data_IF_368270667609
#
_entry.id   IF_368270667609
#
_cell.length_a   1.000
_cell.length_b   1.000
_cell.length_c   1.000
_cell.angle_alpha   90.00
_cell.angle_beta   90.00
_cell.angle_gamma   90.00
#
_symmetry.space_group_name_H-M   'P 1'
#
loop_
_entity.id
_entity.type
_entity.pdbx_description
1 polymer ?
#
# COMPACT_ATOMS: atom_id res chain seq x y z
N UNK A 1 74.19 -19.49 3.74
CA UNK A 1 73.80 -20.84 2.92
C UNK A 1 72.50 -20.25 1.76
N UNK A 2 72.48 -21.21 0.40
CA UNK A 2 71.88 -20.99 -0.31
C UNK A 2 70.24 -20.97 -0.13
N UNK A 3 69.15 -20.93 -1.30
CA UNK A 3 67.50 -20.40 -1.37
C UNK A 3 66.87 -21.72 -0.64
N UNK A 4 65.86 -22.06 -0.80
CA UNK A 4 64.51 -21.60 -2.01
C UNK A 4 63.19 -21.90 -1.53
N UNK A 5 61.88 -21.31 -2.27
CA UNK A 5 61.50 -20.70 -3.26
C UNK A 5 59.70 -20.72 -2.93
N UNK A 6 59.36 -19.33 -4.16
CA UNK A 6 58.02 -19.72 -3.90
C UNK A 6 56.65 -19.41 -3.17
N UNK A 7 55.36 -18.77 -3.64
CA UNK A 7 54.89 -18.03 -4.45
C UNK A 7 53.75 -17.35 -4.48
N UNK A 8 54.11 -16.08 -5.26
CA UNK A 8 52.57 -15.01 -5.14
C UNK A 8 51.38 -15.90 -5.51
N UNK A 9 50.34 -15.05 -5.29
CA UNK A 9 50.24 -13.46 -6.00
C UNK A 9 48.82 -13.06 -5.19
N UNK A 10 48.76 -11.76 -5.03
CA UNK A 10 48.09 -10.37 -4.81
C UNK A 10 47.78 -10.20 -6.44
N UNK A 11 46.53 -9.75 -6.42
CA UNK A 11 46.20 -8.99 -7.98
C UNK A 11 45.10 -7.45 -7.66
N UNK A 12 45.63 -6.38 -8.03
CA UNK A 12 45.44 -4.72 -7.47
C UNK A 12 44.72 -4.15 -8.86
N UNK A 13 43.73 -3.17 -8.26
CA UNK A 13 43.61 -2.09 -9.35
C UNK A 13 44.50 -1.41 -10.17
N UNK A 14 43.92 -0.83 -10.89
CA UNK A 14 42.75 0.07 -11.54
C UNK A 14 42.76 0.60 -12.77
N UNK A 15 42.37 1.11 -13.53
CA UNK A 15 42.16 1.95 -15.11
C UNK A 15 40.94 2.18 -15.88
N UNK A 16 41.35 3.43 -16.56
CA UNK A 16 39.98 3.87 -16.83
C UNK A 16 40.03 4.23 -18.22
N UNK A 17 38.70 4.74 -18.89
CA UNK A 17 38.54 5.64 -19.94
C UNK A 17 37.85 5.37 -21.53
N UNK A 18 37.25 6.30 -22.41
CA UNK A 18 37.12 6.63 -23.53
C UNK A 18 36.50 5.13 -24.46
N UNK A 19 35.49 6.04 -25.72
CA UNK A 19 34.79 5.95 -26.56
C UNK A 19 35.89 6.08 -28.00
N UNK A 20 35.53 5.30 -29.24
CA UNK A 20 34.34 5.58 -30.07
C UNK A 20 34.32 4.78 -31.25
N UNK A 21 33.36 4.42 -31.74
CA UNK A 21 32.81 4.80 -33.25
C UNK A 21 32.53 3.21 -34.29
N UNK A 22 31.64 3.49 -35.11
CA UNK A 22 31.07 3.31 -36.44
C UNK A 22 30.43 2.07 -37.38
N UNK A 23 29.45 2.10 -37.17
CA UNK A 23 29.00 1.63 -38.58
C UNK A 23 28.24 0.19 -38.25
N UNK A 24 27.45 -0.31 -38.90
CA UNK A 24 26.52 -0.36 -40.40
C UNK A 24 25.04 -0.12 -40.43
N UNK A 25 24.34 0.23 -41.68
CA UNK A 25 23.03 0.79 -41.86
C UNK A 25 22.47 -0.04 -42.61
N UNK A 26 20.49 -0.04 -42.85
CA UNK A 26 20.13 -0.44 -44.05
C UNK A 26 18.87 -0.24 -43.80
N UNK A 27 18.46 0.23 -44.93
CA UNK A 27 16.81 1.39 -45.00
C UNK A 27 15.49 0.82 -45.51
N UNK A 28 14.96 0.78 -45.00
CA UNK A 28 13.08 1.38 -45.01
C UNK A 28 12.48 1.62 -44.50
N UNK A 29 12.16 3.11 -44.66
CA UNK A 29 10.87 3.51 -45.57
C UNK A 29 9.66 3.05 -45.91
N UNK A 30 8.86 3.30 -44.78
CA UNK A 30 7.20 4.04 -45.16
C UNK A 30 6.57 4.94 -44.23
N UNK A 31 6.31 6.20 -44.99
CA UNK A 31 5.91 7.53 -43.82
C UNK A 31 4.05 6.98 -43.64
N UNK A 32 3.40 7.21 -42.85
CA UNK A 32 1.80 7.56 -42.70
C UNK A 32 0.96 8.33 -41.61
N UNK A 33 0.78 9.43 -42.80
CA UNK A 33 0.36 10.33 -41.52
C UNK A 33 -1.01 10.20 -41.09
N UNK A 34 -1.13 11.01 -40.41
CA UNK A 34 -2.60 10.96 -39.63
C UNK A 34 -3.75 11.60 -40.32
N UNK A 35 -5.00 11.09 -40.21
CA UNK A 35 -5.97 11.80 -41.40
C UNK A 35 -7.08 11.07 -40.37
N UNK A 36 -7.64 11.76 -39.37
CA UNK A 36 -8.76 11.51 -38.39
C UNK A 36 -9.93 12.11 -38.71
N UNK A 37 -10.59 12.15 -39.75
CA UNK A 37 -11.83 12.97 -40.24
C UNK A 37 -13.45 11.89 -39.65
N UNK A 38 -14.38 12.28 -38.65
CA UNK A 38 -15.67 12.34 -38.95
C UNK A 38 -16.55 12.53 -37.66
N UNK A 39 -17.11 13.50 -37.61
CA UNK A 39 -17.67 13.96 -36.63
C UNK A 39 -19.51 14.33 -37.38
N UNK A 40 -19.93 12.94 -37.00
CA UNK A 40 -21.93 13.08 -37.35
C UNK A 40 -22.52 12.84 -36.60
N UNK A 41 -24.01 13.16 -36.62
CA UNK A 41 -24.79 13.24 -35.66
C UNK A 41 -25.92 12.47 -35.24
N UNK A 42 -25.41 11.42 -34.19
CA UNK A 42 -27.13 10.32 -34.13
C UNK A 42 -26.99 10.23 -32.22
N UNK A 43 -28.00 11.15 -32.17
CA UNK A 43 -28.88 10.93 -31.18
C UNK A 43 -30.12 10.10 -30.64
N UNK A 44 -30.38 9.51 -29.65
CA UNK A 44 -31.29 9.40 -29.14
C UNK A 44 -31.30 9.60 -27.34
N UNK A 45 -32.65 9.82 -26.84
CA UNK A 45 -32.65 10.38 -25.55
C UNK A 45 -33.00 8.62 -24.78
N UNK A 46 -32.70 8.39 -24.16
CA UNK A 46 -33.00 7.22 -22.66
C UNK A 46 -33.34 7.47 -21.56
N UNK A 47 -34.40 7.32 -21.26
CA UNK A 47 -34.73 8.03 -19.65
C UNK A 47 -35.02 6.50 -19.19
N UNK A 48 -33.80 5.97 -18.00
CA UNK A 48 -33.82 5.00 -17.37
C UNK A 48 -33.24 5.26 -16.35
N UNK A 49 -34.56 5.97 -15.03
CA UNK A 49 -34.44 5.48 -13.72
C UNK A 49 -34.46 4.41 -13.36
N UNK A 50 -33.55 3.67 -13.14
CA UNK A 50 -32.95 2.38 -12.26
C UNK A 50 -32.85 2.10 -10.91
N UNK A 51 -33.43 2.31 -10.19
CA UNK A 51 -33.55 2.15 -8.83
C UNK A 51 -33.14 0.47 -8.58
N UNK A 52 -31.62 0.06 -8.90
CA UNK A 52 -30.99 -0.70 -8.55
C UNK A 52 -29.58 -0.45 -7.73
N UNK A 53 -30.67 -1.33 -6.43
CA UNK A 53 -29.30 -1.33 -5.33
C UNK A 53 -28.34 -1.88 -5.50
N UNK A 54 -27.35 -1.94 -5.74
CA UNK A 54 -26.20 -2.66 -7.00
C UNK A 54 -25.27 -3.88 -5.72
N UNK A 55 -25.60 -4.73 -6.30
CA UNK A 55 -25.16 -6.11 -5.49
C UNK A 55 -24.00 -6.25 -5.37
N UNK A 56 -23.33 -5.52 -6.25
CA UNK A 56 -21.75 -5.32 -6.56
C UNK A 56 -21.64 -4.50 -4.96
N UNK A 57 -22.34 -4.08 -4.08
CA UNK A 57 -22.08 -3.38 -2.88
C UNK A 57 -21.59 -4.58 -1.72
N UNK A 58 -21.24 -5.40 -2.10
CA UNK A 58 -21.61 -6.70 -0.87
C UNK A 58 -20.14 -6.96 -0.68
N UNK A 59 -19.29 -6.48 -1.70
CA UNK A 59 -17.60 -6.93 -1.98
C UNK A 59 -16.88 -6.11 -1.47
N UNK A 60 -17.53 -4.43 -1.04
CA UNK A 60 -17.03 -3.62 -0.46
C UNK A 60 -17.35 -3.89 0.90
N UNK A 61 -16.12 -3.23 2.00
CA UNK A 61 -16.63 -2.37 3.41
C UNK A 61 -16.00 -1.26 3.40
N UNK A 62 -16.75 -0.48 4.08
CA UNK A 62 -16.44 0.71 4.57
C UNK A 62 -15.58 0.60 6.13
N UNK A 63 -14.78 1.27 6.46
CA UNK A 63 -14.62 1.12 7.62
C UNK A 63 -13.80 3.02 8.09
N UNK A 64 -13.50 2.23 9.45
CA UNK A 64 -12.80 3.77 10.71
C UNK A 64 -11.68 3.14 11.26
N UNK A 65 -10.54 3.33 11.13
CA UNK A 65 -9.16 2.91 11.38
C UNK A 65 -8.84 3.92 12.34
N UNK A 66 -8.71 4.17 13.50
CA UNK A 66 -8.63 4.77 15.16
C UNK A 66 -7.25 4.17 15.50
N UNK A 67 -6.28 5.12 15.93
CA UNK A 67 -5.86 4.32 16.65
C UNK A 67 -5.99 3.78 18.63
N UNK A 68 -5.28 2.84 18.55
CA UNK A 68 -5.64 1.60 19.93
C UNK A 68 -5.40 2.73 21.32
N UNK A 69 -6.86 3.06 21.99
CA UNK A 69 -7.01 3.91 22.94
C UNK A 69 -6.16 4.26 24.10
N UNK A 70 -5.60 3.32 24.43
CA UNK A 70 -4.32 2.75 25.20
C UNK A 70 -2.89 2.91 24.90
N UNK A 71 -2.54 1.82 24.20
CA UNK A 71 -1.48 1.65 23.51
C UNK A 71 -0.99 2.99 22.60
N UNK A 72 -2.01 4.25 22.08
CA UNK A 72 -1.62 5.26 21.14
C UNK A 72 -1.94 6.32 21.97
N UNK A 73 -1.78 6.49 23.33
CA UNK A 73 -1.66 7.40 24.04
C UNK A 73 -0.83 8.73 23.68
N UNK A 74 -1.35 9.92 23.69
CA UNK A 74 -0.33 11.18 22.88
C UNK A 74 0.35 11.58 23.58
N UNK A 75 1.22 10.73 24.15
CA UNK A 75 2.45 10.81 24.96
C UNK A 75 3.38 9.82 23.67
N UNK A 76 3.12 8.90 23.04
CA UNK A 76 3.37 8.28 22.05
C UNK A 76 4.27 8.98 21.23
N UNK A 77 5.20 8.62 20.61
CA UNK A 77 5.71 9.29 19.64
C UNK A 77 5.22 9.36 17.97
N UNK A 78 4.25 8.44 17.66
CA UNK A 78 3.82 8.37 16.39
C UNK A 78 2.51 9.24 16.09
N UNK A 79 1.95 9.01 17.32
CA UNK A 79 0.68 9.91 17.43
C UNK A 79 1.14 11.38 17.55
N UNK A 80 2.22 11.68 18.00
CA UNK A 80 2.68 13.30 18.26
C UNK A 80 2.87 13.59 16.76
N UNK A 81 3.47 12.73 15.96
CA UNK A 81 4.02 13.02 14.31
C UNK A 81 2.81 13.20 13.60
N UNK A 82 2.12 12.27 13.90
CA UNK A 82 0.85 12.17 12.67
C UNK A 82 -0.18 13.32 13.04
N UNK A 83 -0.76 13.71 14.60
CA UNK A 83 -1.40 14.76 14.47
C UNK A 83 -2.61 14.35 14.43
N UNK A 84 -3.43 14.99 13.64
CA UNK A 84 -4.98 15.05 13.30
C UNK A 84 -4.76 13.98 11.96
N UNK A 85 -4.05 13.17 11.76
CA UNK A 85 -4.01 12.44 10.32
C UNK A 85 -3.84 10.88 11.17
N UNK A 86 -4.31 10.65 12.60
CA UNK A 86 -4.35 9.78 13.06
C UNK A 86 -5.48 8.44 13.13
N UNK A 87 -6.82 9.10 12.45
CA UNK A 87 -8.11 8.31 12.44
C UNK A 87 -7.66 8.25 10.43
N UNK A 88 -8.03 7.00 9.89
CA UNK A 88 -8.16 6.63 8.84
C UNK A 88 -9.96 6.32 8.23
N UNK A 89 -10.17 6.86 7.12
CA UNK A 89 -11.54 6.18 6.72
C UNK A 89 -11.57 5.57 4.93
N UNK A 90 -11.57 4.43 5.10
CA UNK A 90 -11.13 3.63 4.21
C UNK A 90 -12.60 2.61 3.61
N UNK A 91 -12.35 2.90 2.22
CA UNK A 91 -13.31 1.60 1.63
C UNK A 91 -12.47 0.46 0.99
N UNK A 92 -12.99 -0.57 1.02
CA UNK A 92 -11.75 -1.54 0.05
C UNK A 92 -12.50 -2.82 -0.10
N UNK A 93 -12.35 -3.81 -0.62
CA UNK A 93 -12.55 -4.58 -1.15
C UNK A 93 -12.66 -5.98 0.34
N UNK A 94 -13.79 -6.70 0.01
CA UNK A 94 -14.35 -7.75 1.26
C UNK A 94 -13.26 -8.82 1.71
N UNK A 95 -12.61 -9.40 0.51
CA UNK A 95 -11.80 -9.91 0.56
C UNK A 95 -10.47 -9.66 1.04
N UNK A 96 -9.89 -8.45 1.48
CA UNK A 96 -8.42 -7.68 2.09
C UNK A 96 -8.51 -8.35 3.28
N UNK A 97 -7.49 -8.31 3.74
CA UNK A 97 -7.17 -9.10 4.70
C UNK A 97 -6.42 -7.58 5.95
N UNK A 98 -6.37 -8.36 7.56
CA UNK A 98 -5.14 -7.58 8.46
C UNK A 98 -4.15 -7.54 8.26
N UNK A 99 -3.44 -8.67 7.06
CA UNK A 99 -2.18 -8.21 6.77
C UNK A 99 -1.95 -7.21 5.79
N UNK A 100 -2.88 -7.19 4.77
CA UNK A 100 -2.94 -5.63 3.97
C UNK A 100 -3.64 -4.65 4.58
N UNK A 101 -4.32 -4.62 5.77
CA UNK A 101 -4.35 -3.48 6.41
C UNK A 101 -2.98 -2.36 7.37
N UNK A 102 -2.51 -3.90 7.74
CA UNK A 102 -1.20 -3.59 8.59
C UNK A 102 -0.40 -3.20 7.50
N UNK A 103 0.21 -3.64 6.32
CA UNK A 103 0.91 -3.03 5.08
C UNK A 103 0.62 -1.96 4.66
N UNK A 104 -0.75 -1.62 4.61
CA UNK A 104 -1.35 -0.08 4.39
C UNK A 104 -1.59 0.67 5.20
N UNK A 105 -1.14 0.82 6.50
CA UNK A 105 -0.52 1.52 7.33
C UNK A 105 1.06 1.71 7.18
N UNK A 106 1.97 1.07 7.49
CA UNK A 106 3.32 1.31 7.02
C UNK A 106 3.22 1.66 6.20
N UNK A 107 2.93 1.55 5.09
CA UNK A 107 3.00 2.61 3.61
C UNK A 107 2.77 3.84 3.83
N UNK A 108 1.28 3.95 3.95
CA UNK A 108 0.69 5.36 4.51
C UNK A 108 1.26 6.27 5.48
N UNK A 109 2.36 5.32 6.34
CA UNK A 109 2.44 6.33 7.31
C UNK A 109 4.02 6.39 7.53
N UNK A 110 4.36 6.47 6.37
CA UNK A 110 5.99 6.57 5.48
C UNK A 110 5.95 7.52 4.94
N UNK A 111 4.57 7.56 3.86
CA UNK A 111 4.36 8.89 3.21
C UNK A 111 3.92 10.03 4.07
N UNK A 112 3.00 9.89 4.86
CA UNK A 112 2.75 10.76 5.93
C UNK A 112 3.59 11.48 6.44
N UNK A 113 4.46 10.72 6.58
CA UNK A 113 6.11 11.17 8.03
C UNK A 113 7.26 11.74 7.11
N UNK A 114 7.24 10.78 6.07
CA UNK A 114 8.80 10.70 5.29
C UNK A 114 9.95 10.39 5.64
N UNK A 115 10.86 11.16 6.34
CA UNK A 115 11.98 11.13 6.82
C UNK A 115 11.78 11.02 8.62
N UNK A 116 10.90 11.75 8.95
CA UNK A 116 10.41 11.06 10.53
C UNK A 116 10.54 10.32 10.79
N UNK A 117 10.38 9.34 10.06
CA UNK A 117 9.90 7.61 10.40
C UNK A 117 11.66 6.82 10.28
N UNK A 118 11.93 6.10 11.35
CA UNK A 118 12.91 5.43 11.00
C UNK A 118 12.62 4.14 10.57
N UNK A 119 13.82 3.98 9.82
CA UNK A 119 13.58 2.67 8.74
C UNK A 119 13.10 1.39 8.79
N UNK A 120 12.77 1.66 10.23
CA UNK A 120 12.22 0.46 11.48
C UNK A 120 10.99 -0.12 10.58
N UNK A 121 10.89 -1.00 9.89
CA UNK A 121 9.12 -1.59 9.71
C UNK A 121 7.83 -1.62 10.82
N UNK A 122 7.26 -0.73 10.09
CA UNK A 122 6.32 -1.25 11.10
C UNK A 122 5.60 -1.61 11.63
N UNK A 123 5.45 -2.62 12.68
CA UNK A 123 4.58 -3.71 13.25
C UNK A 123 3.55 -3.03 13.58
N UNK A 124 2.26 -3.61 12.76
CA UNK A 124 1.27 -2.85 13.75
C UNK A 124 0.57 -3.90 13.87
N UNK A 125 -0.57 -4.30 15.29
CA UNK A 125 -1.21 -4.75 15.67
C UNK A 125 -2.74 -4.24 15.77
N UNK A 126 -3.61 -5.10 15.01
CA UNK A 126 -4.77 -4.65 14.48
C UNK A 126 -6.27 -5.39 15.62
N UNK A 127 -6.93 -4.71 16.29
CA UNK A 127 -8.13 -4.92 17.13
C UNK A 127 -9.55 -4.48 16.42
N UNK A 128 -10.40 -5.40 16.68
CA UNK A 128 -11.86 -4.70 16.77
C UNK A 128 -12.39 -4.85 18.08
N UNK A 129 -13.34 -3.74 18.38
CA UNK A 129 -13.52 -3.37 19.74
C UNK A 129 -15.39 -4.19 19.70
N UNK A 130 -15.83 -5.56 19.71
CA UNK A 130 -17.43 -5.83 19.63
C UNK A 130 -18.18 -4.88 20.66
N UNK A 131 -17.49 -5.22 21.86
CA UNK A 131 -18.06 -4.69 23.12
C UNK A 131 -17.29 -3.45 23.51
N UNK A 132 -17.48 -2.88 24.24
CA UNK A 132 -17.33 -0.93 24.72
C UNK A 132 -16.21 -1.63 25.72
N UNK A 133 -14.79 -1.10 25.57
CA UNK A 133 -13.58 -1.47 26.31
C UNK A 133 -12.79 -2.98 25.92
N UNK A 134 -13.71 -3.82 25.64
CA UNK A 134 -13.35 -4.99 25.18
C UNK A 134 -12.11 -4.98 23.72
N UNK A 135 -11.06 -4.93 23.83
CA UNK A 135 -9.99 -5.20 21.99
C UNK A 135 -9.92 -6.45 22.16
N UNK A 136 -10.00 -6.98 20.67
CA UNK A 136 -9.48 -8.10 20.05
C UNK A 136 -8.78 -8.27 19.33
N UNK A 137 -7.38 -8.61 19.58
CA UNK A 137 -6.15 -8.40 18.61
C UNK A 137 -6.86 -10.09 16.86
N UNK A 138 -7.01 -9.43 16.50
CA UNK A 138 -7.07 -9.94 15.22
C UNK A 138 -5.63 -10.75 14.34
N UNK A 139 -5.79 -12.01 13.61
CA UNK A 139 -4.87 -12.85 12.81
C UNK A 139 -4.82 -12.07 11.52
N UNK A 140 -3.57 -11.81 10.90
CA UNK A 140 -3.16 -11.36 9.89
C UNK A 140 -4.02 -11.87 8.38
N UNK A 141 -4.05 -13.08 8.43
CA UNK A 141 -5.13 -14.22 7.19
C UNK A 141 -6.14 -13.85 7.89
N UNK A 142 -6.95 -13.27 8.43
CA UNK A 142 -8.58 -12.91 8.43
C UNK A 142 -8.84 -12.13 7.55
N UNK A 143 -9.61 -12.03 7.16
CA UNK A 143 -10.79 -10.88 5.67
C UNK A 143 -11.65 -10.01 5.99
N UNK A 144 -11.74 -8.90 6.07
CA UNK A 144 -12.81 -8.48 6.48
C UNK A 144 -14.09 -8.90 6.05
N UNK A 145 -14.39 -9.55 5.42
CA UNK A 145 -15.74 -10.22 5.60
C UNK A 145 -16.31 -11.20 6.89
N UNK A 146 -15.07 -12.22 7.36
CA UNK A 146 -15.25 -12.71 8.28
C UNK A 146 -15.44 -11.88 9.72
N UNK A 147 -14.30 -11.01 9.20
CA UNK A 147 -14.08 -9.94 10.94
C UNK A 147 -15.96 -9.25 10.93
N UNK A 148 -16.20 -8.78 9.82
CA UNK A 148 -17.60 -7.94 10.15
C UNK A 148 -18.43 -9.02 10.48
N UNK A 149 -18.90 -10.00 9.71
CA UNK A 149 -19.82 -11.09 10.34
C UNK A 149 -19.77 -11.51 11.64
N UNK A 150 -18.59 -12.14 11.83
CA UNK A 150 -18.13 -12.63 13.35
C UNK A 150 -18.52 -11.44 14.63
N UNK A 151 -17.66 -10.36 14.19
CA UNK A 151 -17.76 -9.08 15.36
C UNK A 151 -18.44 -7.82 15.29
N UNK A 152 -18.88 -7.82 13.99
CA UNK A 152 -19.20 -6.44 13.94
C UNK A 152 -20.89 -6.11 13.87
N UNK A 153 -21.59 -6.64 12.85
CA UNK A 153 -23.15 -7.26 12.40
C UNK A 153 -23.71 -5.91 12.68
N UNK A 154 -23.54 -5.17 12.13
CA UNK A 154 -24.35 -3.88 11.84
C UNK A 154 -24.14 -3.25 10.54
N UNK A 155 -25.24 -2.95 10.15
CA UNK A 155 -24.98 -1.56 8.95
C UNK A 155 -24.36 -0.70 8.94
N UNK A 156 -23.47 -0.33 9.40
CA UNK A 156 -22.64 0.74 9.53
C UNK A 156 -20.79 0.23 9.25
N UNK A 157 -20.15 1.51 8.95
CA UNK A 157 -18.80 1.53 8.25
C UNK A 157 -18.03 0.28 10.18
N UNK A 158 -17.06 -0.46 9.41
CA UNK A 158 -16.34 -1.49 10.44
C UNK A 158 -15.61 -0.25 11.17
N UNK A 159 -15.95 -0.34 12.87
CA UNK A 159 -14.66 0.29 13.54
C UNK A 159 -13.78 -0.78 13.35
N UNK A 160 -12.21 -0.26 13.97
CA UNK A 160 -10.79 -0.83 14.17
C UNK A 160 -10.07 -0.42 14.63
N UNK A 161 -9.32 -0.81 14.89
CA UNK A 161 -8.04 -0.13 16.16
C UNK A 161 -6.98 -0.76 15.25
N UNK A 162 -5.38 0.17 15.73
CA UNK A 162 -4.22 -0.51 15.44
C UNK A 162 -3.33 0.66 17.10
N UNK A 163 -2.32 -0.57 16.86
CA UNK A 163 -1.23 0.05 17.59
C UNK A 163 0.22 -0.50 17.15
N UNK A 164 0.87 0.62 17.21
CA UNK A 164 2.25 -0.07 16.72
C UNK A 164 3.45 -0.63 17.87
N UNK A 165 3.77 -1.75 17.79
CA UNK A 165 4.66 -2.18 18.49
C UNK A 165 6.37 -1.71 18.16
N UNK A 166 6.89 -1.13 18.75
CA UNK A 166 8.44 -0.89 19.10
C UNK A 166 9.22 -2.05 19.23
N UNK A 167 9.75 -2.68 18.67
CA UNK A 167 10.82 -3.34 18.28
C UNK A 167 11.95 -2.77 18.56
#
# INVERSE_FOLDING_TARGET
MVSENSQSSFAHLSGEDVKPHKRAKTESSSESNDEGESSDNGGQGSVTEGEGASESGLDEIELVFKPHPVEMSSDNSLMRALKDNTTRYIKTTANATVDHLSKYLATRFALDLGSELPERSLNFTIYVCPTSGQFVTLNGNHNLRIINEKYWKTNKPLEMFYSWKKS
#
